data_IF_563533247791
#
_entry.id   IF_563533247791
#
_cell.length_a   1.000
_cell.length_b   1.000
_cell.length_c   1.000
_cell.angle_alpha   90.00
_cell.angle_beta   90.00
_cell.angle_gamma   90.00
#
_symmetry.space_group_name_H-M   'P 1'
#
loop_
_entity.id
_entity.type
_entity.pdbx_description
1 polymer ?
#
# COMPACT_ATOMS: atom_id res chain seq x y z
N UNK A 1 27.11 -30.49 20.96
CA UNK A 1 26.34 -29.60 20.97
C UNK A 1 25.81 -28.11 20.45
N UNK A 2 27.66 -27.90 19.68
CA UNK A 2 27.12 -26.63 18.59
C UNK A 2 26.10 -27.20 17.50
N UNK A 3 26.52 -28.42 16.87
CA UNK A 3 25.16 -28.51 15.44
C UNK A 3 23.91 -29.48 16.10
N UNK A 4 23.74 -29.89 16.81
CA UNK A 4 22.51 -29.88 17.11
C UNK A 4 21.55 -28.80 17.48
N UNK A 5 21.64 -27.80 17.92
CA UNK A 5 21.58 -26.10 18.29
C UNK A 5 21.18 -25.70 16.67
N UNK A 6 22.16 -26.23 16.21
CA UNK A 6 22.06 -25.45 14.55
C UNK A 6 20.95 -25.97 13.66
N UNK A 7 20.80 -27.49 13.49
CA UNK A 7 19.72 -28.54 13.59
C UNK A 7 18.18 -27.85 13.64
N UNK A 8 18.16 -27.30 14.97
CA UNK A 8 17.12 -27.57 15.57
C UNK A 8 16.36 -25.92 15.62
N UNK A 9 17.16 -24.85 15.39
CA UNK A 9 17.23 -23.67 14.70
C UNK A 9 16.66 -23.63 13.30
N UNK A 10 17.20 -23.90 12.65
CA UNK A 10 16.90 -24.66 11.19
C UNK A 10 15.40 -25.08 10.88
N UNK A 11 15.42 -26.42 11.78
CA UNK A 11 14.21 -27.09 11.46
C UNK A 11 13.02 -25.85 12.14
N UNK A 12 13.36 -25.06 13.12
CA UNK A 12 12.25 -24.29 13.71
C UNK A 12 11.91 -23.22 12.95
N UNK A 13 12.84 -22.34 12.20
CA UNK A 13 12.81 -21.26 10.93
C UNK A 13 11.92 -21.98 9.81
N UNK A 14 12.40 -23.27 9.55
CA UNK A 14 11.69 -23.62 8.14
C UNK A 14 10.10 -24.40 8.97
N UNK A 15 9.80 -24.74 9.77
CA UNK A 15 8.35 -24.87 10.36
C UNK A 15 7.75 -23.08 10.04
N UNK A 16 8.16 -22.36 10.97
CA UNK A 16 8.18 -21.14 10.81
C UNK A 16 7.22 -20.73 9.53
N UNK A 17 8.60 -20.60 8.62
CA UNK A 17 7.98 -20.22 7.33
C UNK A 17 7.00 -21.37 6.39
N UNK A 18 6.44 -22.44 6.82
CA UNK A 18 6.23 -23.49 6.47
C UNK A 18 4.45 -22.61 6.85
N UNK A 19 4.36 -22.38 7.89
CA UNK A 19 3.13 -21.87 8.85
C UNK A 19 2.41 -20.54 8.39
N UNK A 20 3.67 -19.46 7.57
CA UNK A 20 3.22 -18.24 6.77
C UNK A 20 2.77 -18.99 6.09
N UNK A 21 3.78 -19.20 5.08
CA UNK A 21 3.12 -19.54 3.53
C UNK A 21 1.91 -19.90 3.70
N UNK A 22 1.10 -21.55 4.54
CA UNK A 22 -0.13 -21.73 4.42
C UNK A 22 -0.79 -20.93 5.16
N UNK A 23 -0.61 -19.68 5.86
CA UNK A 23 -1.64 -18.53 6.25
C UNK A 23 -1.95 -17.55 5.13
N UNK A 24 -0.42 -16.97 4.58
CA UNK A 24 -1.05 -16.75 3.07
C UNK A 24 -1.74 -17.37 1.98
N UNK A 25 -1.99 -18.40 2.11
CA UNK A 25 -2.96 -18.94 0.81
C UNK A 25 -4.26 -19.26 1.38
N UNK A 26 -4.45 -19.32 3.32
CA UNK A 26 -5.92 -19.38 3.24
C UNK A 26 -6.59 -17.57 3.54
N UNK A 27 -5.32 -16.83 3.44
CA UNK A 27 -6.31 -15.34 3.18
C UNK A 27 -6.48 -15.31 1.86
N UNK A 28 -5.92 -15.73 0.73
CA UNK A 28 -6.67 -15.75 -0.45
C UNK A 28 -7.22 -16.69 -0.98
N UNK A 29 -7.69 -17.89 -0.17
CA UNK A 29 -9.10 -18.59 -0.22
C UNK A 29 -10.20 -18.07 0.62
N UNK A 30 -9.66 -17.48 1.44
CA UNK A 30 -11.06 -16.14 2.00
C UNK A 30 -11.61 -15.31 0.78
N UNK A 31 -10.66 -14.73 0.59
CA UNK A 31 -11.12 -13.83 -0.09
C UNK A 31 -9.78 -13.58 -1.64
N UNK A 32 -9.83 -14.30 -2.51
CA UNK A 32 -9.39 -14.33 -3.67
C UNK A 32 -8.73 -12.85 -4.53
N UNK A 33 -9.92 -11.84 -4.28
CA UNK A 33 -9.08 -10.48 -4.50
C UNK A 33 -7.96 -9.58 -3.67
N UNK A 34 -7.83 -10.71 -2.40
CA UNK A 34 -6.29 -10.09 -1.78
C UNK A 34 -5.48 -10.55 -2.74
N UNK A 35 -5.33 -11.47 -3.55
CA UNK A 35 -4.29 -11.47 -4.73
C UNK A 35 -4.37 -9.97 -5.57
N UNK A 36 -5.10 -9.20 -5.39
CA UNK A 36 -4.62 -7.94 -6.22
C UNK A 36 -3.63 -7.11 -5.78
N UNK A 37 -3.11 -7.76 -4.40
CA UNK A 37 -1.79 -7.05 -3.55
C UNK A 37 -2.22 -5.49 -3.61
N UNK A 38 -1.03 -4.91 -3.64
CA UNK A 38 -1.45 -2.88 -3.56
C UNK A 38 -3.00 -2.40 -4.31
N UNK A 39 -3.23 -3.13 -5.64
CA UNK A 39 -4.50 -2.84 -6.16
C UNK A 39 -5.63 -3.69 -5.05
N UNK A 40 -5.63 -3.69 -4.46
CA UNK A 40 -6.62 -4.76 -3.53
C UNK A 40 -6.97 -3.51 -2.81
N UNK A 41 -8.65 -2.66 -2.41
CA UNK A 41 -9.49 -2.04 -1.88
C UNK A 41 -8.77 -2.19 -0.50
N UNK A 42 -9.44 -0.96 -0.28
CA UNK A 42 -9.30 -0.64 1.39
C UNK A 42 -10.50 -1.32 2.16
N UNK A 43 -10.10 -2.02 3.18
CA UNK A 43 -10.43 -2.37 4.17
C UNK A 43 -10.53 -1.77 5.48
N UNK A 44 -11.81 -1.06 5.48
CA UNK A 44 -12.06 -0.42 6.56
C UNK A 44 -11.92 -1.27 7.90
N UNK A 45 -11.52 -1.35 9.12
CA UNK A 45 -12.16 -1.89 10.09
C UNK A 45 -13.67 -2.24 10.54
N UNK A 46 -13.86 -3.03 10.38
CA UNK A 46 -15.22 -3.47 11.00
C UNK A 46 -15.91 -2.82 12.53
N UNK A 47 -15.05 -2.56 13.46
CA UNK A 47 -15.32 -2.20 14.74
C UNK A 47 -13.83 -1.06 14.83
N UNK A 48 -14.15 0.31 15.45
CA UNK A 48 -13.35 0.99 15.71
C UNK A 48 -13.09 0.59 16.66
N UNK A 49 -11.56 -0.15 16.89
CA UNK A 49 -10.85 -0.32 18.30
C UNK A 49 -9.96 1.11 18.88
N UNK A 50 -10.56 1.69 19.62
CA UNK A 50 -9.78 2.75 20.12
C UNK A 50 -9.38 2.91 22.26
N UNK A 51 -8.54 2.50 22.38
CA UNK A 51 -7.94 2.71 23.70
C UNK A 51 -7.71 3.80 24.21
N UNK A 52 -8.67 3.97 25.28
CA UNK A 52 -9.30 5.77 25.84
C UNK A 52 -7.77 6.27 26.36
N UNK A 53 -7.85 7.86 25.91
CA UNK A 53 -6.80 8.13 26.17
C UNK A 53 -6.26 8.15 27.68
N UNK A 54 -5.18 8.62 28.06
CA UNK A 54 -4.93 8.34 29.84
C UNK A 54 -5.39 9.76 30.64
N UNK A 55 -5.97 9.71 31.67
CA UNK A 55 -6.87 10.56 32.73
C UNK A 55 -6.22 11.88 32.48
N UNK A 56 -7.07 13.03 32.49
CA UNK A 56 -6.53 14.19 31.97
C UNK A 56 -5.91 15.07 30.44
N UNK A 57 -5.77 13.42 29.61
CA UNK A 57 -5.45 14.12 28.40
C UNK A 57 -6.84 13.72 27.41
N UNK A 58 -6.36 14.88 26.51
CA UNK A 58 -7.81 15.16 25.16
C UNK A 58 -6.86 15.51 24.03
N UNK A 59 -7.42 14.66 23.07
CA UNK A 59 -6.64 14.63 21.11
C UNK A 59 -6.95 16.16 21.28
N UNK A 60 -5.88 16.79 20.71
CA UNK A 60 -5.61 18.07 19.98
C UNK A 60 -5.35 18.34 18.31
N UNK A 61 -4.78 17.10 17.77
CA UNK A 61 -4.01 17.80 16.82
C UNK A 61 -4.10 16.25 16.08
N UNK A 62 -4.02 15.95 14.72
CA UNK A 62 -3.22 15.17 13.94
C UNK A 62 -2.72 15.03 12.80
N UNK A 63 -1.48 14.36 12.77
CA UNK A 63 -0.68 14.31 11.51
C UNK A 63 -1.16 13.03 10.52
N UNK A 64 -1.86 13.29 9.39
CA UNK A 64 -1.95 12.27 8.57
C UNK A 64 -0.84 12.00 7.77
N UNK A 65 -0.83 10.95 7.00
CA UNK A 65 -0.58 10.66 5.60
C UNK A 65 -1.24 9.53 4.75
N UNK A 66 -1.80 9.69 3.61
CA UNK A 66 -2.93 8.90 3.25
C UNK A 66 -2.64 8.72 1.44
N UNK A 67 -2.27 7.64 1.21
CA UNK A 67 -2.58 6.52 -0.22
C UNK A 67 -3.44 7.74 -0.69
N UNK A 68 -3.58 7.77 -2.01
CA UNK A 68 -4.49 7.89 -2.89
C UNK A 68 -5.26 6.47 -2.82
N UNK A 69 -6.63 6.87 -3.49
CA UNK A 69 -7.63 5.70 -3.21
C UNK A 69 -7.71 4.83 -4.57
N UNK A 70 -8.58 4.09 -4.40
CA UNK A 70 -9.21 3.11 -5.81
C UNK A 70 -8.60 3.88 -6.99
N UNK A 71 -8.08 3.54 -8.36
CA UNK A 71 -7.76 4.26 -9.45
C UNK A 71 -7.84 3.49 -10.17
N UNK A 72 -8.09 3.91 -11.70
CA UNK A 72 -7.80 3.26 -12.95
C UNK A 72 -6.14 2.79 -13.31
N UNK A 73 -5.39 1.83 -13.57
CA UNK A 73 -4.46 1.74 -14.00
C UNK A 73 -3.69 3.07 -14.10
N UNK A 74 -1.85 3.31 -13.46
CA UNK A 74 -2.06 4.42 -13.89
C UNK A 74 -1.16 4.90 -14.83
N UNK A 75 -0.76 3.91 -15.99
CA UNK A 75 -0.56 3.32 -17.25
C UNK A 75 -1.07 2.57 -18.37
N UNK A 76 -1.29 3.19 -19.58
CA UNK A 76 -2.09 1.94 -20.42
C UNK A 76 -0.87 0.86 -19.98
N UNK A 77 0.19 1.09 -20.49
CA UNK A 77 0.99 -0.13 -20.59
C UNK A 77 0.76 -1.30 -19.86
N UNK A 78 -0.15 -1.20 -18.76
CA UNK A 78 -0.23 -2.15 -17.88
C UNK A 78 -1.27 -3.04 -18.45
N UNK A 79 -1.96 -2.47 -19.29
CA UNK A 79 -2.94 -3.37 -19.82
C UNK A 79 -2.25 -4.06 -21.74
N UNK A 80 -1.76 -2.78 -22.28
CA UNK A 80 -1.22 -3.40 -23.58
C UNK A 80 0.01 -4.10 -23.53
N UNK A 81 0.40 -4.59 -22.52
CA UNK A 81 1.45 -5.37 -22.56
C UNK A 81 1.59 -7.09 -22.51
N UNK A 82 0.05 -7.36 -21.91
CA UNK A 82 -0.57 -8.68 -22.40
C UNK A 82 -1.35 -8.36 -23.49
N UNK A 83 -2.44 -7.31 -23.58
CA UNK A 83 -2.85 -7.36 -24.91
C UNK A 83 -2.58 -7.47 -26.33
N UNK A 84 -1.88 -7.19 -26.44
CA UNK A 84 -0.77 -6.79 -28.03
C UNK A 84 -0.42 -7.83 -28.13
N UNK A 85 -0.19 -9.19 -27.16
CA UNK A 85 0.21 -10.69 -27.65
C UNK A 85 -1.18 -11.16 -27.87
N UNK A 86 -1.48 -11.03 -26.88
CA UNK A 86 -3.20 -11.33 -27.61
C UNK A 86 -3.95 -11.13 -28.77
N UNK A 87 -3.86 -10.33 -29.38
CA UNK A 87 -4.01 -9.52 -30.21
C UNK A 87 -3.52 -10.16 -31.37
N UNK A 88 -1.78 -10.20 -31.05
CA UNK A 88 -1.12 -11.17 -32.50
C UNK A 88 -1.60 -12.05 -32.40
N UNK A 89 -1.61 -13.17 -31.13
CA UNK A 89 -2.02 -14.25 -31.68
C UNK A 89 -3.47 -14.42 -32.23
N UNK A 90 -4.33 -13.73 -31.88
CA UNK A 90 -5.48 -13.64 -32.57
C UNK A 90 -5.68 -13.75 -34.04
N UNK A 91 -4.65 -12.98 -34.46
CA UNK A 91 -4.82 -12.20 -36.09
C UNK A 91 -3.86 -13.13 -36.99
N UNK A 92 -3.41 -13.94 -36.07
CA UNK A 92 -2.72 -15.67 -36.90
C UNK A 92 -3.56 -16.80 -36.20
N UNK A 93 -4.94 -16.83 -35.77
CA UNK A 93 -5.60 -17.81 -35.26
C UNK A 93 -5.11 -19.25 -34.60
N UNK A 94 -4.18 -18.30 -33.69
CA UNK A 94 -3.56 -19.00 -32.69
C UNK A 94 -4.33 -19.05 -31.03
N UNK A 95 -5.51 -18.67 -30.72
CA UNK A 95 -6.50 -18.79 -29.59
C UNK A 95 -7.36 -19.50 -29.41
N UNK A 96 -7.52 -20.22 -28.90
CA UNK A 96 -8.41 -20.72 -28.33
C UNK A 96 -9.70 -20.57 -28.02
N UNK A 97 -10.78 -21.13 -27.87
CA UNK A 97 -12.05 -19.44 -27.68
C UNK A 97 -11.71 -19.84 -26.07
N UNK A 98 -10.97 -20.26 -25.07
CA UNK A 98 -9.92 -20.01 -23.66
C UNK A 98 -9.38 -18.67 -23.77
N UNK A 99 -8.84 -18.54 -24.49
CA UNK A 99 -7.59 -17.48 -25.21
C UNK A 99 -8.34 -16.51 -25.51
N UNK A 100 -9.96 -16.63 -26.99
CA UNK A 100 -10.12 -15.25 -26.77
C UNK A 100 -10.97 -14.80 -25.88
N UNK A 101 -11.40 -15.68 -24.75
CA UNK A 101 -12.52 -15.01 -23.39
C UNK A 101 -11.34 -13.83 -22.76
N UNK A 102 -10.45 -14.55 -22.90
CA UNK A 102 -8.95 -13.54 -22.40
C UNK A 102 -8.78 -12.57 -22.79
N UNK A 103 -8.58 -12.58 -23.97
CA UNK A 103 -8.96 -11.11 -24.81
C UNK A 103 -9.80 -10.39 -25.01
N UNK A 104 -11.10 -11.13 -24.77
CA UNK A 104 -11.81 -10.10 -24.70
C UNK A 104 -12.18 -9.32 -22.87
N UNK A 105 -11.53 -9.97 -22.25
CA UNK A 105 -11.82 -9.06 -20.57
C UNK A 105 -10.81 -8.45 -20.49
N UNK A 106 -9.64 -8.87 -21.11
CA UNK A 106 -8.50 -7.29 -21.18
C UNK A 106 -8.87 -6.15 -22.44
N UNK A 107 -9.81 -6.43 -23.28
CA UNK A 107 -10.08 -5.41 -23.77
C UNK A 107 -11.65 -4.72 -23.35
N UNK A 108 -11.55 -5.17 -22.77
CA UNK A 108 -13.31 -4.80 -21.71
C UNK A 108 -12.29 -3.66 -20.75
N UNK A 109 -11.75 -4.29 -19.68
CA UNK A 109 -10.40 -3.58 -19.02
C UNK A 109 -10.05 -2.24 -19.88
N UNK A 110 -8.93 -2.22 -21.21
CA UNK A 110 -8.74 -1.65 -21.76
C UNK A 110 -9.86 -0.07 -22.00
N UNK A 111 -11.18 -0.61 -22.53
CA UNK A 111 -12.45 0.07 -22.89
C UNK A 111 -12.59 0.75 -21.77
N UNK A 112 -12.92 0.25 -20.15
CA UNK A 112 -13.11 0.92 -19.24
C UNK A 112 -12.25 1.99 -18.52
N UNK A 113 -10.42 2.12 -19.49
CA UNK A 113 -9.79 3.15 -19.17
C UNK A 113 -9.67 4.11 -20.19
N UNK A 114 -10.36 4.12 -21.11
CA UNK A 114 -10.30 5.13 -22.05
C UNK A 114 -10.54 6.38 -22.14
N UNK A 115 -9.68 7.65 -21.87
CA UNK A 115 -9.70 9.06 -21.19
C UNK A 115 -9.78 9.01 -19.83
N UNK A 116 -9.20 8.00 -18.89
CA UNK A 116 -9.69 7.99 -17.53
C UNK A 116 -8.40 7.42 -17.12
N UNK A 117 -6.93 7.29 -17.60
CA UNK A 117 -6.17 6.53 -16.99
C UNK A 117 -5.45 7.17 -15.81
N UNK A 118 -5.33 6.56 -14.84
CA UNK A 118 -4.44 6.99 -13.47
C UNK A 118 -5.61 7.84 -12.81
N UNK A 119 -6.64 7.80 -13.08
CA UNK A 119 -7.74 9.01 -12.55
C UNK A 119 -8.64 7.82 -11.33
N UNK A 120 -8.52 8.82 -10.38
CA UNK A 120 -9.41 7.71 -8.70
C UNK A 120 -10.44 7.61 -9.58
N UNK A 121 -11.10 6.61 -9.25
CA UNK A 121 -12.31 5.72 -9.44
C UNK A 121 -13.68 6.43 -8.15
N UNK A 122 -14.89 6.14 -8.41
CA UNK A 122 -16.25 6.53 -7.60
C UNK A 122 -15.50 5.90 -6.06
N UNK A 123 -14.79 4.21 -6.37
CA UNK A 123 -15.10 3.96 -4.78
C UNK A 123 -13.24 4.24 -4.32
N UNK A 124 -12.58 4.45 -4.64
CA UNK A 124 -11.27 5.80 -4.49
C UNK A 124 -12.18 7.06 -3.83
N UNK A 125 -12.83 7.52 -4.07
CA UNK A 125 -13.71 8.53 -3.61
C UNK A 125 -13.73 8.54 -2.11
N UNK A 126 -15.20 7.30 -2.26
CA UNK A 126 -15.59 6.86 -0.80
C UNK A 126 -14.84 6.40 0.09
N UNK A 127 -13.51 5.93 -0.44
CA UNK A 127 -12.64 5.47 0.58
C UNK A 127 -12.19 6.31 1.51
N UNK A 128 -11.60 7.46 0.66
CA UNK A 128 -11.18 8.77 1.15
C UNK A 128 -12.58 9.79 2.40
N UNK A 129 -13.70 9.39 1.93
CA UNK A 129 -14.68 9.94 3.02
C UNK A 129 -14.98 9.38 3.69
N UNK A 130 -15.10 7.87 3.56
CA UNK A 130 -15.53 7.12 5.12
C UNK A 130 -14.53 7.55 5.87
N UNK A 131 -12.67 6.99 5.45
CA UNK A 131 -11.94 7.67 6.40
C UNK A 131 -12.23 8.87 7.23
N UNK A 132 -12.12 10.03 6.11
CA UNK A 132 -12.42 11.43 7.01
C UNK A 132 -13.43 11.12 8.20
N UNK A 133 -14.82 10.60 7.51
CA UNK A 133 -15.55 10.29 8.78
C UNK A 133 -15.46 9.42 9.91
N UNK A 134 -14.64 8.39 9.70
CA UNK A 134 -14.28 7.82 10.72
C UNK A 134 -12.99 8.63 11.95
N UNK A 135 -12.29 8.98 10.95
CA UNK A 135 -11.44 10.29 11.60
C UNK A 135 -11.82 11.23 12.52
N UNK A 136 -12.62 11.55 12.40
CA UNK A 136 -13.77 12.74 12.87
C UNK A 136 -14.58 12.27 13.80
N UNK A 137 -15.03 10.83 13.79
CA UNK A 137 -16.05 10.04 14.75
C UNK A 137 -14.89 9.41 15.86
N UNK A 138 -13.75 9.32 15.80
CA UNK A 138 -12.72 8.74 16.62
C UNK A 138 -12.51 10.20 17.32
N UNK A 139 -12.05 11.31 17.07
CA UNK A 139 -11.61 12.21 17.33
C UNK A 139 -12.17 13.55 17.83
N UNK A 140 -13.43 13.78 17.69
CA UNK A 140 -14.46 14.48 17.29
C UNK A 140 -13.68 16.15 18.16
N UNK A 141 -12.96 16.20 19.01
CA UNK A 141 -12.67 17.17 19.92
C UNK A 141 -11.31 17.65 19.52
N UNK A 142 -11.01 16.98 18.32
CA UNK A 142 -9.56 17.73 17.66
C UNK A 142 -10.11 18.53 16.65
N UNK A 143 -11.32 18.44 16.01
CA UNK A 143 -11.92 19.47 15.22
C UNK A 143 -12.79 20.09 15.78
N UNK A 144 -13.57 20.24 16.85
CA UNK A 144 -14.26 21.17 17.24
C UNK A 144 -14.19 22.16 18.79
N UNK A 145 -12.10 22.30 18.32
CA UNK A 145 -11.70 23.25 19.21
C UNK A 145 -11.84 24.37 18.47
N UNK A 146 -12.60 25.80 19.45
CA UNK A 146 -12.62 26.88 18.96
C UNK A 146 -11.77 28.04 18.09
N UNK A 147 -10.26 26.71 18.96
CA UNK A 147 -9.10 27.90 18.86
C UNK A 147 -8.16 27.22 17.83
N UNK A 148 -8.64 25.72 17.71
CA UNK A 148 -7.83 25.35 16.43
C UNK A 148 -8.46 24.63 15.35
N UNK A 149 -8.97 25.38 14.24
CA UNK A 149 -10.00 24.93 13.19
C UNK A 149 -9.12 25.14 12.12
N UNK A 150 -7.66 24.84 11.94
CA UNK A 150 -6.81 25.24 10.45
C UNK A 150 -6.39 24.31 10.38
N UNK A 151 -7.20 23.28 9.28
CA UNK A 151 -6.33 22.12 8.70
C UNK A 151 -5.57 22.54 7.13
N UNK A 152 -4.41 22.20 7.07
CA UNK A 152 -3.40 22.51 5.80
C UNK A 152 -3.56 20.46 5.45
N UNK A 153 -3.62 20.70 4.31
CA UNK A 153 -4.05 19.22 3.19
C UNK A 153 -2.99 19.76 2.18
N UNK A 154 -2.47 18.93 1.64
CA UNK A 154 -1.46 18.69 0.27
C UNK A 154 -1.15 17.36 0.25
N UNK A 155 -1.24 17.52 -1.72
CA UNK A 155 -0.97 15.93 -2.02
C UNK A 155 0.14 16.67 -3.35
N UNK A 156 0.59 15.55 -3.93
CA UNK A 156 1.47 15.43 -5.41
C UNK A 156 0.68 16.46 -6.22
N UNK A 157 0.81 16.80 -7.06
CA UNK A 157 0.02 17.38 -8.89
C UNK A 157 -0.75 16.24 -9.55
N UNK A 158 -0.58 15.06 -8.85
CA UNK A 158 -0.73 13.94 -9.86
C UNK A 158 -2.95 13.86 -9.37
N UNK A 159 -3.60 13.85 -10.19
CA UNK A 159 -5.22 13.74 -10.46
C UNK A 159 -6.07 12.65 -9.46
N UNK A 160 -4.89 11.78 -9.38
CA UNK A 160 -5.93 11.40 -8.21
C UNK A 160 -5.33 11.14 -6.47
N UNK A 161 -4.62 12.05 -6.31
CA UNK A 161 -3.94 12.53 -5.08
C UNK A 161 -4.78 13.41 -5.02
N UNK A 162 -4.84 14.08 -5.62
CA UNK A 162 -6.01 15.75 -5.69
C UNK A 162 -7.27 15.54 -5.27
N UNK A 163 -8.07 14.39 -5.81
CA UNK A 163 -9.15 14.15 -5.84
C UNK A 163 -9.28 13.25 -4.37
N UNK A 164 -8.06 12.91 -3.80
CA UNK A 164 -8.35 11.74 -2.58
C UNK A 164 -8.09 12.56 -0.99
N UNK A 165 -7.39 14.20 -2.22
CA UNK A 165 -7.48 15.02 -0.73
C UNK A 165 -8.65 15.57 -0.56
N UNK A 166 -9.23 16.12 -1.93
CA UNK A 166 -10.60 16.93 -1.85
C UNK A 166 -11.49 16.36 -1.40
N UNK A 167 -11.91 14.85 -1.44
CA UNK A 167 -12.91 14.10 -0.90
C UNK A 167 -12.73 14.14 0.33
N UNK A 168 -11.61 13.85 0.82
CA UNK A 168 -11.47 13.74 2.44
C UNK A 168 -11.72 14.87 3.21
N UNK A 169 -11.43 16.44 2.59
CA UNK A 169 -11.31 17.15 3.10
C UNK A 169 -13.22 17.87 2.83
N UNK A 170 -13.71 17.52 1.57
CA UNK A 170 -14.78 17.72 1.35
C UNK A 170 -15.78 17.14 2.59
N UNK A 171 -15.41 15.57 2.80
CA UNK A 171 -16.12 14.98 4.18
C UNK A 171 -16.15 15.24 5.57
N UNK A 172 -14.52 15.91 5.71
CA UNK A 172 -14.27 17.01 6.92
C UNK A 172 -15.57 18.29 7.17
N UNK A 173 -15.38 18.67 5.89
CA UNK A 173 -16.40 20.15 6.46
C UNK A 173 -17.64 19.81 6.33
N UNK A 174 -17.91 18.33 5.91
CA UNK A 174 -19.47 18.02 6.03
C UNK A 174 -19.59 18.17 7.65
N UNK A 175 -18.28 16.77 8.09
CA UNK A 175 -19.10 16.85 9.59
C UNK A 175 -18.72 18.53 10.42
N UNK A 176 -17.84 19.64 9.90
CA UNK A 176 -17.58 20.82 10.86
C UNK A 176 -17.56 21.75 10.17
N UNK A 177 -18.55 22.41 9.22
CA UNK A 177 -17.94 23.21 8.26
C UNK A 177 -17.73 24.45 8.98
N UNK A 178 -17.07 24.64 10.44
CA UNK A 178 -16.30 25.56 10.86
C UNK A 178 -14.90 25.37 10.93
N UNK A 179 -14.40 24.46 10.29
CA UNK A 179 -12.92 24.29 9.97
C UNK A 179 -12.75 25.49 8.42
N UNK A 180 -11.38 25.26 8.86
CA UNK A 180 -10.88 26.41 7.89
C UNK A 180 -9.69 25.55 7.11
N UNK A 181 -9.89 25.22 5.88
CA UNK A 181 -8.60 24.63 4.94
C UNK A 181 -7.89 25.08 4.28
N UNK A 182 -6.76 24.83 4.20
CA UNK A 182 -5.74 25.55 3.19
C UNK A 182 -5.39 24.31 2.55
N UNK A 183 -5.94 24.54 0.81
CA UNK A 183 -5.57 23.06 0.66
C UNK A 183 -4.30 23.27 -0.58
N UNK A 184 -3.29 22.82 -0.66
CA UNK A 184 -2.55 22.65 -2.00
C UNK A 184 -1.95 21.50 -2.71
N UNK A 185 -1.54 21.53 -4.24
CA UNK A 185 -1.28 20.51 -4.92
C UNK A 185 -0.27 20.98 -5.79
N UNK A 186 0.94 20.18 -6.00
CA UNK A 186 2.22 20.57 -6.91
C UNK A 186 3.56 19.80 -6.87
N UNK A 187 4.14 19.85 -7.80
CA UNK A 187 5.37 19.12 -8.12
C UNK A 187 6.12 19.20 -6.86
N UNK A 188 6.27 20.11 -6.02
CA UNK A 188 7.19 20.40 -5.03
C UNK A 188 6.94 19.67 -3.88
N UNK A 189 5.69 19.02 -3.83
CA UNK A 189 5.57 17.61 -2.87
C UNK A 189 5.82 16.51 -2.77
N UNK A 190 5.82 16.51 -4.46
CA UNK A 190 6.58 14.56 -4.86
C UNK A 190 7.77 14.53 -4.59
N UNK A 191 8.29 15.54 -3.91
CA UNK A 191 9.67 15.50 -3.09
C UNK A 191 9.45 14.63 -1.95
N UNK A 192 8.72 14.37 -1.21
CA UNK A 192 8.66 13.60 0.16
C UNK A 192 6.98 13.05 -0.75
N UNK A 193 6.44 13.47 -1.01
CA UNK A 193 4.95 12.47 -0.79
C UNK A 193 5.01 11.43 -2.26
N UNK A 194 5.84 11.45 -2.80
CA UNK A 194 6.41 10.30 -4.22
C UNK A 194 7.48 9.90 -3.91
N UNK A 195 7.88 8.87 -4.29
CA UNK A 195 9.36 8.27 -4.61
C UNK A 195 10.31 8.85 -6.12
N UNK A 196 10.15 9.53 -6.79
CA UNK A 196 10.23 10.00 -7.76
C UNK A 196 11.85 9.82 -7.85
N UNK A 197 12.46 10.47 -6.52
CA UNK A 197 13.56 10.88 -6.32
C UNK A 197 13.99 9.92 -5.60
N UNK A 198 13.69 8.69 -5.46
CA UNK A 198 14.17 7.85 -3.96
C UNK A 198 14.57 6.95 -4.85
N UNK A 199 14.49 6.34 -6.33
CA UNK A 199 14.44 5.13 -7.25
C UNK A 199 16.17 4.72 -7.04
N UNK A 200 16.75 5.80 -7.04
CA UNK A 200 18.61 6.21 -7.08
C UNK A 200 18.70 5.23 -5.32
N UNK A 201 18.04 4.60 -4.35
CA UNK A 201 18.93 4.09 -3.48
C UNK A 201 18.70 2.22 -3.42
N UNK A 202 17.72 2.40 -4.62
CA UNK A 202 17.08 0.59 -4.57
C UNK A 202 18.12 0.27 -6.17
N UNK A 203 18.92 -0.56 -5.69
CA UNK A 203 19.84 -1.59 -6.51
C UNK A 203 18.57 -2.78 -7.07
N UNK A 204 18.42 -2.86 -8.39
CA UNK A 204 17.03 -3.35 -8.69
C UNK A 204 18.11 -4.97 -9.19
N UNK A 205 19.46 -4.93 -9.64
CA UNK A 205 19.94 -5.77 -10.16
C UNK A 205 20.56 -7.29 -9.38
N UNK A 206 20.22 -6.50 -7.91
CA UNK A 206 20.37 -7.79 -6.44
C UNK A 206 19.24 -8.26 -6.12
N UNK A 207 17.74 -7.63 -6.61
CA UNK A 207 16.61 -8.31 -6.89
C UNK A 207 16.24 -9.19 -7.63
N UNK A 208 16.41 -8.74 -8.89
CA UNK A 208 16.39 -9.24 -10.33
C UNK A 208 16.06 -10.96 -10.44
N UNK A 209 17.28 -11.51 -9.75
CA UNK A 209 18.10 -12.69 -10.18
C UNK A 209 16.88 -13.36 -8.67
N UNK A 210 16.45 -12.63 -7.49
CA UNK A 210 15.61 -13.52 -7.29
C UNK A 210 14.10 -13.51 -7.15
N UNK A 211 13.62 -12.13 -8.01
CA UNK A 211 12.34 -12.31 -8.44
C UNK A 211 12.18 -13.36 -9.84
N UNK A 212 13.41 -13.44 -10.73
CA UNK A 212 13.15 -14.62 -11.71
C UNK A 212 13.30 -15.80 -11.19
N UNK A 213 13.52 -15.73 -10.21
CA UNK A 213 14.10 -17.49 -9.88
C UNK A 213 12.37 -17.90 -8.99
N UNK A 214 12.20 -16.69 -8.19
CA UNK A 214 10.46 -16.90 -8.11
C UNK A 214 9.32 -17.51 -8.94
N UNK A 215 9.37 -16.68 -9.72
CA UNK A 215 8.21 -16.75 -10.69
C UNK A 215 8.31 -18.18 -11.69
N UNK A 216 9.95 -18.66 -11.58
CA UNK A 216 10.40 -19.88 -12.57
C UNK A 216 9.83 -21.15 -11.86
N UNK A 217 10.38 -20.94 -10.11
CA UNK A 217 9.55 -21.89 -9.29
C UNK A 217 8.79 -22.03 -8.94
N UNK A 218 7.61 -20.91 -8.69
CA UNK A 218 6.03 -21.01 -8.41
C UNK A 218 5.50 -21.72 -9.59
N UNK A 219 5.48 -20.86 -10.21
CA UNK A 219 4.54 -20.80 -11.92
C UNK A 219 4.70 -21.94 -13.01
N UNK A 220 4.44 -22.94 -12.85
CA UNK A 220 4.11 -23.57 -14.54
C UNK A 220 3.26 -23.22 -15.10
N UNK A 221 3.59 -22.47 -16.35
CA UNK A 221 3.08 -21.99 -17.40
C UNK A 221 1.83 -22.62 -18.35
N UNK A 222 2.43 -24.14 -18.44
CA UNK A 222 1.99 -25.15 -19.39
C UNK A 222 0.69 -25.53 -19.67
N UNK A 223 -0.24 -25.61 -18.48
CA UNK A 223 -1.78 -25.44 -18.05
C UNK A 223 -2.10 -24.58 -18.92
N UNK A 224 -1.83 -23.13 -18.23
CA UNK A 224 -2.21 -21.77 -19.14
C UNK A 224 -2.10 -21.87 -20.91
N UNK A 225 -0.82 -21.77 -20.84
CA UNK A 225 -0.55 -21.79 -22.22
C UNK A 225 -1.22 -22.93 -22.86
N UNK A 226 -0.92 -24.12 -22.68
CA UNK A 226 -1.98 -25.24 -23.67
C UNK A 226 -3.72 -24.86 -23.42
N UNK A 227 -4.34 -24.26 -22.63
CA UNK A 227 -5.52 -23.57 -22.22
C UNK A 227 -5.79 -22.50 -23.18
N UNK A 228 -4.93 -21.09 -23.44
CA UNK A 228 -5.29 -20.29 -24.20
C UNK A 228 -4.59 -20.60 -25.72
N UNK A 229 -3.68 -21.03 -26.12
CA UNK A 229 -3.28 -21.53 -27.56
C UNK A 229 -3.77 -22.62 -28.41
N UNK A 230 -3.43 -22.51 -29.22
CA UNK A 230 -4.28 -23.85 -30.31
C UNK A 230 -2.37 -24.66 -30.50
N UNK A 231 -1.61 -24.19 -30.78
CA UNK A 231 -0.08 -23.98 -31.12
C UNK A 231 0.77 -23.50 -30.91
N UNK A 232 1.38 -24.09 -29.60
CA UNK A 232 2.74 -23.49 -28.90
C UNK A 232 3.48 -23.27 -29.50
N UNK A 233 4.14 -23.65 -30.62
CA UNK A 233 5.15 -23.89 -31.43
C UNK A 233 5.43 -22.01 -32.49
N UNK A 234 4.03 -22.59 -33.01
CA UNK A 234 3.72 -21.55 -33.74
C UNK A 234 3.87 -20.35 -33.10
N UNK A 235 3.23 -20.03 -31.96
CA UNK A 235 3.14 -18.97 -30.66
C UNK A 235 3.92 -18.14 -30.27
N UNK A 236 5.24 -19.07 -30.65
CA UNK A 236 7.19 -18.41 -29.80
C UNK A 236 7.41 -17.07 -30.86
N UNK A 237 7.26 -16.86 -31.75
CA UNK A 237 7.36 -15.64 -31.86
C UNK A 237 6.62 -14.48 -31.47
N UNK A 238 5.95 -14.81 -30.19
CA UNK A 238 4.76 -13.71 -30.41
C UNK A 238 4.98 -13.59 -28.35
N UNK A 239 4.89 -14.87 -27.79
CA UNK A 239 5.45 -15.18 -26.48
C UNK A 239 7.02 -15.70 -25.96
N UNK A 240 7.76 -14.79 -25.57
CA UNK A 240 9.18 -15.07 -25.94
C UNK A 240 9.29 -15.50 -24.50
N UNK A 241 8.57 -14.89 -23.39
CA UNK A 241 8.38 -15.62 -21.84
C UNK A 241 7.09 -15.34 -21.35
N UNK A 242 6.46 -17.23 -21.28
CA UNK A 242 5.57 -17.62 -21.08
C UNK A 242 5.24 -16.88 -19.83
N UNK A 243 5.75 -17.10 -18.75
CA UNK A 243 5.77 -16.35 -17.26
C UNK A 243 5.34 -15.07 -17.17
N UNK A 244 6.18 -14.63 -18.25
CA UNK A 244 6.04 -12.83 -17.46
C UNK A 244 4.90 -13.05 -18.52
N UNK A 245 4.41 -13.03 -19.82
CA UNK A 245 2.71 -12.70 -20.94
C UNK A 245 2.10 -13.26 -20.11
N UNK A 246 1.94 -14.20 -19.17
CA UNK A 246 0.92 -14.57 -18.20
C UNK A 246 0.87 -13.54 -16.95
N UNK A 247 1.79 -13.02 -16.35
CA UNK A 247 2.00 -12.19 -15.51
C UNK A 247 1.75 -10.79 -16.30
N UNK A 248 1.72 -10.69 -17.24
CA UNK A 248 1.37 -9.15 -17.88
C UNK A 248 -0.25 -9.77 -17.80
N UNK A 249 -0.85 -10.91 -18.21
CA UNK A 249 -2.36 -10.85 -18.69
C UNK A 249 -3.07 -10.45 -16.82
N UNK A 250 -2.44 -11.06 -15.69
CA UNK A 250 -3.07 -11.29 -14.42
C UNK A 250 -2.69 -9.86 -14.06
N UNK A 251 -1.55 -9.00 -13.93
CA UNK A 251 -1.48 -8.01 -13.81
C UNK A 251 -2.67 -6.73 -14.48
N UNK A 252 -2.66 -6.67 -15.76
CA UNK A 252 -3.87 -6.35 -16.02
C UNK A 252 -4.62 -6.19 -15.54
N UNK A 253 -5.60 -8.21 -14.67
CA UNK A 253 -6.96 -8.01 -14.17
C UNK A 253 -6.88 -7.41 -13.11
N UNK A 254 -5.56 -7.39 -12.51
CA UNK A 254 -5.65 -6.99 -10.82
C UNK A 254 -6.39 -5.54 -10.59
N UNK A 255 -6.88 -4.92 -11.18
CA UNK A 255 -7.06 -3.57 -11.25
C UNK A 255 -8.38 -3.43 -11.01
N UNK A 256 -9.04 -4.73 -11.50
CA UNK A 256 -10.96 -4.85 -11.51
C UNK A 256 -11.14 -4.65 -10.71
N UNK A 257 -11.17 -5.16 -9.25
CA UNK A 257 -11.88 -4.79 -8.25
C UNK A 257 -11.89 -2.92 -7.58
N UNK A 258 -11.07 -2.39 -8.54
CA UNK A 258 -11.22 -0.95 -8.36
C UNK A 258 -11.99 -0.47 -8.94
N UNK A 259 -12.34 -0.49 -10.52
CA UNK A 259 -12.99 -0.29 -11.22
C UNK A 259 -14.68 -0.35 -11.21
N UNK A 260 -15.07 0.63 -12.03
CA UNK A 260 -16.69 0.67 -11.19
C UNK A 260 -17.56 0.17 -12.77
N UNK A 261 -17.30 -1.24 -13.19
CA UNK A 261 -17.73 -1.80 -14.10
C UNK A 261 -18.11 -2.94 -13.67
N UNK A 262 -19.28 -3.89 -14.31
CA UNK A 262 -19.83 -5.18 -13.97
C UNK A 262 -18.63 -6.22 -14.73
N UNK A 263 -18.19 -7.19 -13.77
CA UNK A 263 -16.72 -8.07 -14.17
C UNK A 263 -15.85 -7.56 -15.17
N UNK A 264 -14.88 -7.54 -15.36
CA UNK A 264 -13.92 -8.17 -15.83
C UNK A 264 -13.44 -9.23 -14.86
N UNK A 265 -13.51 -10.09 -14.56
CA UNK A 265 -13.40 -10.99 -13.45
C UNK A 265 -12.13 -12.06 -13.96
N UNK A 266 -10.81 -11.54 -14.33
CA UNK A 266 -10.37 -12.51 -15.62
C UNK A 266 -9.17 -13.49 -14.53
N UNK A 267 -9.74 -13.56 -13.45
CA UNK A 267 -9.23 -14.62 -12.69
C UNK A 267 -9.82 -15.40 -12.60
N UNK A 268 -11.15 -15.54 -12.94
CA UNK A 268 -11.42 -16.75 -13.69
C UNK A 268 -11.04 -18.14 -14.49
N UNK A 269 -10.21 -16.96 -15.44
CA UNK A 269 -9.18 -17.78 -16.71
C UNK A 269 -7.71 -19.09 -15.92
N UNK A 270 -7.94 -18.79 -14.43
CA UNK A 270 -6.69 -19.13 -13.14
C UNK A 270 -7.25 -20.39 -12.33
N UNK A 271 -6.19 -21.37 -12.15
CA UNK A 271 -6.21 -21.93 -11.14
C UNK A 271 -6.13 -20.90 -9.87
N UNK A 272 -6.33 -21.74 -8.20
CA UNK A 272 -6.16 -21.13 -7.28
C UNK A 272 -4.52 -21.16 -7.27
N UNK A 273 -4.20 -22.16 -7.68
CA UNK A 273 -2.23 -22.29 -7.24
C UNK A 273 -1.89 -21.13 -8.38
N UNK A 274 -2.35 -21.33 -9.41
CA UNK A 274 -1.40 -19.89 -10.67
C UNK A 274 -1.50 -18.60 -9.83
N UNK A 275 -2.82 -18.44 -9.54
CA UNK A 275 -3.20 -17.24 -9.14
C UNK A 275 -2.03 -16.50 -7.55
N UNK A 276 -2.14 -17.50 -6.78
CA UNK A 276 -1.08 -17.77 -5.45
C UNK A 276 0.30 -17.45 -6.22
N UNK A 277 0.96 -18.20 -7.36
CA UNK A 277 2.01 -18.12 -7.78
C UNK A 277 2.66 -16.55 -8.00
N UNK A 278 1.40 -16.13 -9.27
CA UNK A 278 1.22 -14.90 -9.28
C UNK A 278 1.20 -13.66 -8.00
N UNK A 279 0.53 -13.95 -7.08
CA UNK A 279 0.56 -13.21 -6.06
C UNK A 279 1.98 -13.33 -5.52
N UNK A 280 2.35 -13.81 -5.22
CA UNK A 280 3.43 -14.18 -4.75
C UNK A 280 5.29 -13.48 -5.28
N UNK A 281 5.10 -13.53 -6.22
CA UNK A 281 5.67 -12.96 -7.28
C UNK A 281 5.48 -11.45 -7.41
N UNK A 282 4.38 -10.72 -7.58
CA UNK A 282 4.11 -9.68 -7.15
C UNK A 282 4.06 -9.07 -6.13
N UNK A 283 4.02 -9.56 -4.77
CA UNK A 283 4.15 -9.48 -3.16
C UNK A 283 5.74 -9.36 -3.29
N UNK A 284 6.70 -10.25 -3.48
CA UNK A 284 8.22 -9.45 -3.71
C UNK A 284 8.38 -8.98 -4.62
N UNK A 285 7.96 -8.50 -5.75
CA UNK A 285 8.62 -7.57 -6.72
C UNK A 285 7.82 -5.73 -5.96
N UNK A 286 7.06 -5.78 -5.01
CA UNK A 286 6.60 -4.36 -4.70
C UNK A 286 7.49 -4.63 -3.19
N UNK A 287 7.41 -5.07 -2.49
CA UNK A 287 8.54 -5.50 -1.32
C UNK A 287 10.27 -5.30 -1.81
N UNK A 288 10.46 -5.56 -3.02
CA UNK A 288 11.65 -5.11 -3.20
C UNK A 288 12.26 -3.64 -3.34
N UNK A 289 11.24 -3.11 -3.56
CA UNK A 289 11.03 -1.55 -4.28
C UNK A 289 10.59 -0.74 -3.20
N UNK A 290 10.01 -1.01 -2.05
CA UNK A 290 9.08 -0.58 -1.42
C UNK A 290 9.57 -0.57 0.33
N UNK A 291 9.77 -1.75 0.60
CA UNK A 291 10.46 -1.76 1.86
C UNK A 291 12.15 -2.29 2.40
N UNK A 292 12.27 -2.06 3.13
CA UNK A 292 13.61 -2.16 3.99
C UNK A 292 14.04 -3.80 3.38
N UNK A 293 14.73 -4.35 2.67
CA UNK A 293 15.00 -5.35 2.48
C UNK A 293 16.59 -5.62 2.37
N UNK A 294 17.10 -7.33 2.79
CA UNK A 294 18.38 -7.73 3.42
C UNK A 294 19.35 -7.26 1.73
N UNK A 295 18.79 -7.35 0.31
CA UNK A 295 19.19 -7.55 -0.57
C UNK A 295 20.12 -6.38 -0.87
N UNK A 296 19.23 -4.51 -0.26
CA UNK A 296 19.21 -3.75 -0.91
C UNK A 296 20.24 -3.20 1.06
N UNK A 297 20.03 -3.55 1.83
CA UNK A 297 20.91 -3.41 3.08
C UNK A 297 19.71 -1.97 4.02
N UNK A 298 18.35 -2.13 3.57
CA UNK A 298 17.19 -1.66 3.70
C UNK A 298 17.49 -0.25 3.34
N UNK A 299 18.00 0.31 2.30
CA UNK A 299 18.42 1.45 1.50
C UNK A 299 16.94 2.27 1.40
N UNK A 300 15.94 1.49 0.67
CA UNK A 300 14.51 1.80 0.52
C UNK A 300 13.71 2.46 1.52
N UNK A 301 14.15 2.39 2.82
CA UNK A 301 13.87 3.40 4.18
C UNK A 301 14.47 4.58 3.78
N UNK A 302 15.48 5.40 3.02
CA UNK A 302 16.46 6.41 3.15
C UNK A 302 15.12 7.32 2.17
N UNK A 303 14.07 6.87 1.42
CA UNK A 303 13.06 7.35 0.70
C UNK A 303 12.00 7.89 1.74
N UNK A 304 11.96 7.10 3.02
CA UNK A 304 10.49 7.63 4.33
C UNK A 304 11.42 8.73 4.86
N UNK A 305 12.59 9.03 5.04
CA UNK A 305 13.35 10.58 5.70
C UNK A 305 12.67 11.73 5.22
N UNK A 306 12.72 11.80 3.96
CA UNK A 306 12.26 12.94 3.59
C UNK A 306 10.50 13.49 4.62
N UNK A 307 9.75 12.39 4.47
CA UNK A 307 8.33 12.74 4.88
C UNK A 307 8.37 12.88 6.31
N UNK A 308 9.15 12.00 6.93
CA UNK A 308 9.54 11.82 8.32
C UNK A 308 10.12 13.36 8.99
N UNK A 309 10.91 13.45 8.13
CA UNK A 309 11.22 15.03 8.54
C UNK A 309 10.15 15.91 8.40
N UNK A 310 9.37 16.11 7.28
CA UNK A 310 7.95 16.90 7.11
C UNK A 310 7.07 16.98 8.10
N UNK A 311 6.90 15.32 9.13
CA UNK A 311 5.85 15.25 9.93
C UNK A 311 6.68 15.73 11.03
N UNK A 312 7.94 16.03 11.47
CA UNK A 312 8.28 16.34 12.32
C UNK A 312 8.20 17.99 12.77
N UNK A 313 8.50 18.64 11.15
CA UNK A 313 8.27 19.78 11.21
C UNK A 313 7.29 20.52 11.91
N UNK A 314 6.11 19.83 10.52
CA UNK A 314 4.78 20.45 10.99
C UNK A 314 4.18 19.63 12.45
N UNK A 315 4.50 19.18 13.31
CA UNK A 315 4.02 18.30 14.75
C UNK A 315 4.69 19.40 15.55
N UNK A 316 6.17 20.14 15.31
CA UNK A 316 6.31 20.79 16.13
C UNK A 316 6.09 22.25 15.99
N UNK A 317 5.56 22.31 14.84
CA UNK A 317 4.97 23.81 14.36
C UNK A 317 3.14 23.76 14.89
N UNK A 318 3.06 22.13 15.25
CA UNK A 318 1.43 22.06 15.80
C UNK A 318 1.54 22.49 17.54
N UNK A 319 2.72 22.10 17.67
CA UNK A 319 2.56 22.12 19.31
C UNK A 319 3.28 23.58 19.83
N UNK A 320 3.41 24.52 19.15
CA UNK A 320 3.73 25.93 19.47
C UNK A 320 2.35 26.74 20.45
N UNK A 321 2.54 27.10 21.59
CA UNK A 321 1.68 27.82 21.68
C UNK A 321 1.21 29.54 21.20
N UNK A 322 -0.53 28.46 20.89
CA UNK A 322 -0.83 29.98 19.86
C UNK A 322 -1.21 29.05 18.47
N UNK A 323 -0.42 27.92 18.81
CA UNK A 323 -1.27 27.18 17.50
C UNK A 323 -2.84 27.17 17.19
N UNK A 324 -3.25 27.51 15.86
CA UNK A 324 -4.53 27.59 15.50
C UNK A 324 -4.67 26.26 14.41
N UNK A 325 -3.71 25.17 14.75
CA UNK A 325 -3.46 23.76 13.61
C UNK A 325 -4.74 22.71 14.39
N UNK A 326 -5.71 22.31 13.74
CA UNK A 326 -6.41 20.90 13.76
C UNK A 326 -5.77 19.82 13.74
N UNK A 327 -4.82 20.07 12.23
CA UNK A 327 -4.56 19.07 11.56
C UNK A 327 -3.62 19.47 10.35
N UNK A 328 -2.63 18.22 10.04
CA UNK A 328 -1.83 18.34 8.68
C UNK A 328 -2.15 16.86 8.27
N UNK A 329 -2.61 17.17 7.03
CA UNK A 329 -3.08 16.40 5.76
C UNK A 329 -2.47 15.91 4.64
N UNK A 330 -1.97 14.71 4.45
CA UNK A 330 -0.89 14.74 3.11
C UNK A 330 -1.76 12.90 2.07
N UNK A 331 -1.39 13.85 1.20
CA UNK A 331 -1.90 12.44 -0.03
C UNK A 331 -0.81 12.46 -1.15
N UNK A 332 -0.75 11.20 -1.12
CA UNK A 332 0.47 11.12 -2.03
C UNK A 332 0.50 9.19 -2.27
N UNK A 333 1.73 8.78 -2.69
CA UNK A 333 1.63 7.46 -3.19
C UNK A 333 1.94 6.19 -2.52
N UNK A 334 1.65 4.78 -2.43
CA UNK A 334 2.50 3.91 -2.00
C UNK A 334 3.95 3.65 -1.74
N UNK A 335 4.29 4.40 -3.16
CA UNK A 335 5.94 4.54 -2.98
C UNK A 335 6.44 5.21 -2.18
N UNK A 336 6.21 6.33 -1.19
CA UNK A 336 6.68 7.12 0.03
C UNK A 336 6.24 6.72 1.19
N UNK A 337 4.80 5.99 0.99
CA UNK A 337 4.18 5.32 2.66
C UNK A 337 4.96 4.22 2.94
N UNK A 338 5.02 3.33 1.68
CA UNK A 338 5.59 2.42 2.42
C UNK A 338 6.80 1.87 2.87
N UNK A 339 8.15 2.81 1.98
CA UNK A 339 9.27 3.09 2.99
C UNK A 339 9.05 4.05 4.40
N UNK A 340 8.23 4.95 4.18
CA UNK A 340 8.03 5.42 5.45
C UNK A 340 7.70 4.61 6.65
N UNK A 341 6.57 3.53 6.26
CA UNK A 341 5.82 2.39 7.64
C UNK A 341 7.64 1.73 7.85
N UNK A 342 8.24 1.20 6.97
CA UNK A 342 9.53 0.64 6.76
C UNK A 342 10.50 1.54 7.61
N UNK A 343 10.99 2.50 7.35
CA UNK A 343 11.68 3.43 8.27
C UNK A 343 11.42 3.04 9.20
N UNK A 344 10.01 3.10 10.12
CA UNK A 344 9.53 3.53 11.45
C UNK A 344 9.73 2.49 12.13
N UNK A 345 9.45 1.20 11.57
CA UNK A 345 9.79 -0.41 11.93
C UNK A 345 8.55 -0.65 12.82
N UNK A 346 7.30 -0.04 12.06
CA UNK A 346 5.73 -0.14 13.35
C UNK A 346 5.75 -1.88 13.38
N UNK A 347 5.16 -2.30 14.10
CA UNK A 347 4.70 -3.71 14.30
C UNK A 347 4.56 -4.83 13.20
N UNK A 348 5.04 -5.72 12.73
CA UNK A 348 4.96 -6.60 12.07
C UNK A 348 6.18 -6.62 10.94
N UNK A 349 6.76 -4.88 11.16
CA UNK A 349 7.08 -4.98 10.02
C UNK A 349 9.10 -4.28 10.28
N UNK A 350 9.22 -4.21 11.65
CA UNK A 350 10.10 -4.28 12.25
C UNK A 350 11.70 -4.88 11.87
N UNK A 351 12.04 -5.93 11.63
CA UNK A 351 12.82 -6.69 10.53
C UNK A 351 12.86 -6.67 9.19
N UNK A 352 14.02 -6.58 8.69
CA UNK A 352 14.49 -6.66 7.41
C UNK A 352 14.27 -8.25 6.67
N UNK A 353 13.62 -8.44 6.00
CA UNK A 353 14.09 -9.89 5.29
C UNK A 353 14.43 -10.09 3.80
N UNK A 354 14.45 -11.32 3.37
CA UNK A 354 14.97 -11.73 2.01
C UNK A 354 13.51 -11.05 1.06
N UNK A 355 13.97 -10.50 -0.25
CA UNK A 355 13.13 -10.50 -1.13
C UNK A 355 12.14 -11.76 -1.12
N UNK A 356 12.73 -13.30 -1.25
CA UNK A 356 12.05 -14.42 -1.53
C UNK A 356 10.92 -14.84 -0.66
N UNK A 357 11.31 -13.85 0.42
CA UNK A 357 10.68 -14.50 1.91
C UNK A 357 9.47 -13.62 2.13
N UNK A 358 8.99 -12.21 1.09
CA UNK A 358 8.56 -11.38 0.87
C UNK A 358 6.81 -12.15 1.00
N UNK A 359 6.13 -13.30 0.74
CA UNK A 359 5.41 -13.78 0.12
C UNK A 359 4.50 -14.33 1.66
N UNK A 360 5.49 -14.33 2.38
CA UNK A 360 5.61 -15.73 3.38
C UNK A 360 5.61 -14.52 5.06
N UNK A 361 5.89 -12.72 4.81
CA UNK A 361 5.78 -12.15 6.02
C UNK A 361 5.44 -10.58 5.50
N UNK A 362 5.18 -10.14 4.06
CA UNK A 362 4.60 -8.80 3.64
C UNK A 362 3.34 -8.12 4.09
N UNK A 363 2.47 -9.51 2.82
CA UNK A 363 0.93 -9.01 2.50
C UNK A 363 0.86 -7.88 1.89
N UNK A 364 1.17 -7.58 1.16
CA UNK A 364 0.93 -6.16 0.27
C UNK A 364 -0.50 -6.06 0.65
N UNK A 365 -1.21 -6.88 0.26
CA UNK A 365 -2.98 -6.44 -0.05
C UNK A 365 -3.28 -6.14 1.69
N UNK A 366 -2.73 -6.34 2.72
CA UNK A 366 -3.22 -5.98 3.92
C UNK A 366 -1.94 -4.62 4.62
N UNK A 367 -0.95 -4.56 3.97
CA UNK A 367 0.01 -3.67 4.65
C UNK A 367 0.27 -2.46 3.32
N UNK A 368 -0.35 -2.82 2.42
CA UNK A 368 -0.56 -1.21 1.32
C UNK A 368 -1.84 -1.28 0.28
N UNK A 369 -3.05 -1.83 0.94
CA UNK A 369 -3.87 -1.68 -0.11
C UNK A 369 -4.39 -0.05 -0.14
N UNK A 370 -5.22 0.14 -1.09
CA UNK A 370 -5.49 1.19 -2.21
C UNK A 370 -6.24 2.49 -0.75
N UNK A 371 -5.83 3.59 -0.16
CA UNK A 371 -6.09 4.50 0.63
C UNK A 371 -5.71 3.89 1.82
N UNK A 372 -4.09 3.38 1.38
CA UNK A 372 -3.86 2.83 3.15
C UNK A 372 -3.08 4.30 3.69
N UNK A 373 -3.13 4.29 5.11
CA UNK A 373 -3.07 5.68 5.70
C UNK A 373 -1.83 5.21 7.21
N UNK A 374 -1.54 6.52 7.24
CA UNK A 374 -1.07 6.62 8.71
C UNK A 374 -1.00 7.59 9.39
N UNK A 375 -1.78 7.73 10.70
CA UNK A 375 -2.52 8.73 11.51
C UNK A 375 -1.51 8.44 12.54
N UNK A 376 -0.60 9.86 13.30
CA UNK A 376 -0.50 10.37 14.29
C UNK A 376 -1.22 11.21 15.02
N UNK A 377 -2.08 10.65 16.28
CA UNK A 377 -3.27 11.46 17.03
C UNK A 377 -2.23 11.87 18.39
N UNK A 378 -2.13 13.38 18.73
CA UNK A 378 -1.55 14.34 19.30
C UNK A 378 -2.50 14.27 20.77
N UNK A 379 -2.40 14.18 22.00
CA UNK A 379 -2.88 14.21 23.05
C UNK A 379 -2.29 14.85 24.19
N UNK A 380 -2.59 15.85 24.75
CA UNK A 380 -2.37 16.92 25.62
C UNK A 380 -2.95 17.15 27.05
N UNK A 381 -1.78 17.27 28.45
CA UNK A 381 -2.89 17.44 29.69
C UNK A 381 -2.66 18.89 29.88
N UNK A 382 -3.17 19.25 31.17
CA UNK A 382 -3.16 20.58 31.51
C UNK A 382 -2.08 21.38 31.96
N UNK A 383 -0.97 20.16 32.60
CA UNK A 383 0.60 20.39 32.53
C UNK A 383 1.20 20.97 31.06
N UNK A 384 0.91 20.07 30.00
CA UNK A 384 1.49 20.62 28.79
C UNK A 384 2.38 19.16 28.56
N UNK A 385 2.41 18.24 28.95
CA UNK A 385 3.03 16.60 28.85
C UNK A 385 1.87 16.33 27.30
N UNK A 386 2.98 16.23 26.47
CA UNK A 386 1.63 15.10 25.06
C UNK A 386 2.11 13.92 24.83
N UNK A 387 0.97 13.38 24.48
CA UNK A 387 1.28 11.59 23.95
C UNK A 387 0.93 11.66 22.33
N UNK A 388 1.46 10.49 22.18
CA UNK A 388 1.35 10.16 20.63
C UNK A 388 0.40 8.94 20.76
N UNK A 389 -0.30 8.53 19.66
CA UNK A 389 -1.11 7.43 19.57
C UNK A 389 -0.89 6.89 18.09
N UNK A 390 -0.40 6.12 17.50
CA UNK A 390 -0.61 5.52 16.16
C UNK A 390 -1.40 4.61 15.67
N UNK A 391 -2.02 4.88 14.45
CA UNK A 391 -2.90 3.91 13.57
C UNK A 391 -2.31 3.89 12.10
N UNK A 392 -2.36 2.63 12.11
CA UNK A 392 -1.89 2.13 10.58
C UNK A 392 -3.28 1.36 10.19
N UNK A 393 -3.94 2.01 8.88
CA UNK A 393 -4.90 1.70 8.48
C UNK A 393 -6.29 1.76 9.26
N UNK A 394 -6.38 2.79 10.25
CA UNK A 394 -6.80 3.00 11.27
C UNK A 394 -7.32 2.18 12.07
N UNK A 395 -5.93 1.11 12.32
CA UNK A 395 -5.72 0.14 13.49
C UNK A 395 -5.07 0.64 14.08
N UNK A 396 -4.97 0.36 15.81
CA UNK A 396 -3.62 1.06 16.52
C UNK A 396 -2.47 0.13 16.50
N UNK A 397 -1.66 0.85 16.13
CA UNK A 397 -0.17 -0.09 15.96
C UNK A 397 1.03 0.49 16.82
N UNK A 398 2.05 -0.01 17.08
CA UNK A 398 3.40 0.48 17.56
C UNK A 398 4.32 0.35 16.76
N UNK A 399 5.46 0.98 17.66
CA UNK A 399 6.96 0.92 16.93
C UNK A 399 7.47 0.22 18.47
N UNK A 400 7.61 -1.19 18.51
CA UNK A 400 8.75 -1.96 19.11
C UNK A 400 9.97 -1.47 20.02
N UNK A 401 10.55 -0.76 18.94
CA UNK A 401 11.74 -0.10 19.28
C UNK A 401 11.94 1.14 20.55
N UNK A 402 10.37 1.58 20.34
CA UNK A 402 10.32 2.85 21.71
C UNK A 402 9.06 2.02 22.91
N UNK A 403 9.78 2.65 23.80
CA UNK A 403 8.57 2.14 25.05
C UNK A 403 7.57 2.58 25.06
N UNK A 404 6.27 2.12 24.59
CA UNK A 404 5.01 2.92 25.38
C UNK A 404 4.75 3.31 26.90
N UNK A 405 4.41 4.53 26.88
CA UNK A 405 4.21 4.71 28.53
C UNK A 405 3.10 4.26 28.86
N UNK A 406 1.67 4.31 28.39
CA UNK A 406 0.61 3.68 28.62
C UNK A 406 -0.35 3.28 27.74
N UNK A 407 -0.81 1.69 27.53
CA UNK A 407 -1.27 0.99 26.33
C UNK A 407 -0.49 1.69 24.95
N UNK A 408 -1.04 1.87 24.12
CA UNK A 408 -0.55 2.20 22.52
C UNK A 408 -0.35 3.80 22.55
N UNK A 409 0.13 4.29 23.64
CA UNK A 409 0.58 5.89 24.03
C UNK A 409 1.94 5.59 24.22
N UNK A 410 2.56 6.81 23.41
CA UNK A 410 4.08 7.26 23.59
C UNK A 410 3.72 8.72 23.89
N UNK A 411 5.34 8.92 24.72
CA UNK A 411 5.14 10.55 25.27
C UNK A 411 6.32 10.75 23.90
N UNK A 412 5.73 12.11 23.39
CA UNK A 412 6.27 12.64 21.98
C UNK A 412 7.61 12.71 21.93
N UNK A 413 8.10 13.45 23.97
CA UNK A 413 9.61 13.72 23.63
C UNK A 413 10.44 12.21 23.50
N UNK A 414 9.90 11.16 23.69
CA UNK A 414 10.97 9.80 23.68
C UNK A 414 10.67 9.32 22.06
N UNK A 415 9.01 9.76 21.49
CA UNK A 415 8.91 9.12 20.24
C UNK A 415 9.51 10.13 19.08
N UNK A 416 9.82 10.81 19.40
CA UNK A 416 10.64 12.48 18.54
C UNK A 416 11.77 12.20 18.30
N UNK A 417 12.60 11.47 19.43
CA UNK A 417 14.25 11.45 19.95
C UNK A 417 14.19 10.14 18.83
N UNK A 418 13.34 9.48 18.52
CA UNK A 418 13.67 7.64 17.89
C UNK A 418 13.07 8.27 16.16
N UNK A 419 12.54 9.39 16.32
CA UNK A 419 12.13 9.84 14.81
C UNK A 419 13.25 10.20 14.46
N UNK A 420 14.21 11.12 14.90
CA UNK A 420 15.33 11.66 14.93
C UNK A 420 16.38 11.38 14.27
N UNK A 421 16.15 9.93 15.12
CA UNK A 421 17.72 9.26 15.22
C UNK A 421 17.50 8.41 14.28
N UNK A 422 16.29 8.46 13.00
CA UNK A 422 16.19 7.90 12.20
C UNK A 422 16.29 9.12 10.50
N UNK A 423 16.49 10.14 11.03
CA UNK A 423 17.29 10.86 9.89
C UNK A 423 18.22 11.19 9.32
#
# INVERSE_FOLDING_TARGET
MKRFVLVLSALAVSISAFAQREYARELLEQDVTRSMNLHHNYEAPEKVVDTPAPKGYKPFYISHYGRHGSRYHWTANHIDRGLSIMDSLAAHDLLTEEGAAVRADLWQIKDAHKGVVGYLTHKGAEQHQGIAHRMYERCPKVFEQKDRQRVEAVSTAVQRCIQSMANFCLQLTRENPSLQFTMDAGERYAEYLSNSSGLKYVDKSRTNAILDSLITTELDPSRIMASWIKDEAAAEKYVHNPRIFIYYVFWAGSIGQCLDIEDPYIYRHFTFDEIYALWAYNDAYYYSSMCGNLENERNEDLIGQRILKDILEKADLALKEGSDKAADLRFGHDSALSPLISLLRIEGLEEAHSVAQAPDVWFGFRSMPMASNLQMIFYKNKKGDVLVKLLYNERETTIPAVQTCCGPYYKWSELREYFTSLL
#
